data_IF_705338434816
#
_entry.id   IF_705338434816
#
_cell.length_a   1.000
_cell.length_b   1.000
_cell.length_c   1.000
_cell.angle_alpha   90.00
_cell.angle_beta   90.00
_cell.angle_gamma   90.00
#
_symmetry.space_group_name_H-M   'P 1'
#
loop_
_entity.id
_entity.type
_entity.pdbx_description
1 polymer ?
#
# COMPACT_ATOMS: atom_id res chain seq x y z
N UNK A 1 7.19 -28.61 -3.91
CA UNK A 1 6.90 -29.02 -2.35
C UNK A 1 8.04 -28.83 -1.45
N UNK A 2 8.54 -27.85 -0.57
CA UNK A 2 9.51 -27.89 0.04
C UNK A 2 9.78 -28.48 1.63
N UNK A 3 10.58 -28.88 1.62
CA UNK A 3 10.69 -29.66 3.13
C UNK A 3 11.53 -29.13 4.09
N UNK A 4 11.17 -28.37 5.37
CA UNK A 4 12.09 -27.97 6.20
C UNK A 4 12.62 -29.08 7.40
N UNK A 5 13.63 -29.11 8.13
CA UNK A 5 14.00 -30.09 9.44
C UNK A 5 14.43 -28.92 10.17
N UNK A 6 13.68 -29.06 11.64
CA UNK A 6 14.32 -28.42 12.61
C UNK A 6 14.95 -29.08 13.45
N UNK A 7 15.94 -28.66 14.30
CA UNK A 7 16.46 -29.58 15.32
C UNK A 7 15.74 -29.22 17.23
N UNK A 8 15.31 -29.84 17.77
CA UNK A 8 14.70 -29.45 18.79
C UNK A 8 16.25 -29.92 19.77
N UNK A 9 16.84 -30.19 19.49
CA UNK A 9 17.79 -31.08 20.64
C UNK A 9 17.61 -32.33 21.20
N UNK A 10 18.52 -33.22 21.65
CA UNK A 10 18.32 -34.98 21.89
C UNK A 10 17.95 -35.62 20.91
N UNK A 11 18.92 -35.39 19.64
CA UNK A 11 18.81 -35.83 18.95
C UNK A 11 17.36 -36.27 18.18
N UNK A 12 16.11 -35.25 18.41
CA UNK A 12 15.29 -35.20 17.82
C UNK A 12 15.26 -34.15 16.28
N UNK A 13 13.97 -34.59 15.38
CA UNK A 13 14.08 -33.86 14.06
C UNK A 13 12.79 -33.15 13.79
N UNK A 14 12.25 -32.07 14.11
CA UNK A 14 10.89 -31.65 13.26
C UNK A 14 11.16 -31.59 11.89
N UNK A 15 10.11 -32.15 11.22
CA UNK A 15 10.16 -32.38 9.84
C UNK A 15 8.56 -31.10 9.27
N UNK A 16 8.21 -30.01 8.52
CA UNK A 16 7.83 -29.50 8.47
C UNK A 16 7.73 -29.79 6.80
N UNK A 17 6.27 -29.53 6.10
CA UNK A 17 6.37 -29.07 4.69
C UNK A 17 6.18 -27.92 4.82
N UNK A 18 6.71 -27.24 3.60
CA UNK A 18 6.32 -25.77 3.43
C UNK A 18 5.72 -26.18 2.07
N UNK A 19 4.02 -25.30 2.28
CA UNK A 19 3.06 -25.37 0.95
C UNK A 19 3.39 -23.82 1.08
N UNK A 20 3.50 -23.53 -0.54
CA UNK A 20 3.08 -22.37 -1.26
C UNK A 20 1.86 -21.36 -0.55
N UNK A 21 1.65 -20.58 -0.41
CA UNK A 21 0.94 -19.74 0.33
C UNK A 21 0.29 -18.68 -1.29
N UNK A 22 -0.25 -18.24 -1.58
CA UNK A 22 -0.66 -17.04 -2.38
C UNK A 22 -1.37 -16.10 -1.40
N UNK A 23 -0.79 -15.02 -1.17
CA UNK A 23 -1.16 -14.03 -0.12
C UNK A 23 -2.15 -12.55 -0.63
N UNK A 24 -1.70 -13.26 -1.97
CA UNK A 24 -2.98 -11.78 -3.36
C UNK A 24 -2.25 -12.07 -4.44
N UNK A 25 -3.00 -11.36 -5.18
CA UNK A 25 -2.57 -11.25 -6.58
C UNK A 25 -2.53 -9.66 -6.91
N UNK A 26 -1.13 -9.05 -7.25
CA UNK A 26 -0.80 -7.56 -7.18
C UNK A 26 -0.96 -7.22 -9.14
N UNK A 27 -1.60 -6.46 -9.53
CA UNK A 27 -1.45 -6.00 -10.84
C UNK A 27 -0.66 -5.12 -11.11
N UNK A 28 0.32 -4.38 -9.91
CA UNK A 28 1.54 -3.35 -10.36
C UNK A 28 2.59 -3.99 -9.46
N UNK A 29 3.58 -4.15 -10.76
CA UNK A 29 5.35 -5.22 -10.09
C UNK A 29 5.55 -4.43 -9.38
N UNK A 30 5.52 -2.92 -9.33
CA UNK A 30 6.36 -1.67 -8.18
C UNK A 30 5.76 -2.15 -6.44
N UNK A 31 4.90 -1.98 -6.80
CA UNK A 31 4.04 -2.33 -5.11
C UNK A 31 4.16 -4.05 -4.93
N UNK A 32 4.19 -4.85 -5.97
CA UNK A 32 5.17 -6.36 -5.41
C UNK A 32 6.54 -6.39 -5.37
N UNK A 33 7.40 -5.36 -5.72
CA UNK A 33 8.29 -5.75 -5.29
C UNK A 33 8.39 -5.31 -3.81
N UNK A 34 8.24 -4.05 -3.57
CA UNK A 34 8.09 -2.85 -2.02
C UNK A 34 6.89 -4.11 -1.23
N UNK A 35 5.93 -5.28 -1.65
CA UNK A 35 5.58 -5.98 -0.58
C UNK A 35 6.50 -6.53 -0.32
N UNK A 36 7.30 -7.67 -0.95
CA UNK A 36 8.24 -8.50 -0.98
C UNK A 36 9.52 -7.82 -0.29
N UNK A 37 10.39 -6.69 -0.41
CA UNK A 37 11.22 -5.90 0.56
C UNK A 37 10.96 -5.76 1.74
N UNK A 38 9.14 -5.52 2.19
CA UNK A 38 8.96 -5.04 3.37
C UNK A 38 8.02 -6.80 4.26
N UNK A 39 8.00 -7.71 3.43
CA UNK A 39 8.03 -9.05 4.34
C UNK A 39 9.23 -9.73 4.17
N UNK A 40 10.48 -9.27 3.78
CA UNK A 40 11.92 -10.10 3.94
C UNK A 40 12.32 -9.18 5.02
N UNK A 41 11.78 -7.91 5.18
CA UNK A 41 12.42 -6.63 6.56
C UNK A 41 12.09 -7.13 8.15
N UNK A 42 10.69 -7.90 7.54
CA UNK A 42 10.14 -8.60 9.02
C UNK A 42 11.06 -9.74 9.80
N UNK A 43 12.37 -9.55 10.38
CA UNK A 43 13.55 -10.08 10.62
C UNK A 43 12.40 -11.01 12.01
N UNK A 44 13.57 -12.25 12.25
CA UNK A 44 12.76 -13.41 12.79
C UNK A 44 12.28 -13.05 14.67
N UNK A 45 12.32 -11.57 15.09
CA UNK A 45 12.22 -10.96 16.31
C UNK A 45 10.56 -10.70 15.98
N UNK A 46 9.97 -10.43 14.83
CA UNK A 46 8.75 -10.23 14.74
C UNK A 46 8.13 -11.04 14.20
N UNK A 47 8.23 -12.26 14.12
CA UNK A 47 8.03 -13.64 13.88
C UNK A 47 7.19 -14.38 14.81
N UNK A 48 8.01 -14.22 15.92
CA UNK A 48 6.93 -14.40 17.31
C UNK A 48 6.12 -13.79 17.68
N UNK A 49 5.79 -12.68 17.40
CA UNK A 49 4.62 -11.73 17.77
C UNK A 49 3.30 -12.30 16.79
N UNK A 50 3.81 -12.84 15.15
CA UNK A 50 2.81 -13.50 14.50
C UNK A 50 2.35 -14.55 15.26
N UNK A 51 3.63 -15.61 15.62
CA UNK A 51 2.89 -17.06 15.75
C UNK A 51 1.77 -16.70 17.59
N UNK A 52 1.77 -15.99 18.07
CA UNK A 52 1.00 -15.49 18.94
C UNK A 52 -0.34 -14.86 18.79
N UNK A 53 -0.77 -14.29 17.87
CA UNK A 53 -1.95 -13.91 17.34
C UNK A 53 -2.73 -15.40 16.84
N UNK A 54 -3.37 -15.90 17.80
CA UNK A 54 -4.02 -17.00 17.35
C UNK A 54 -5.62 -16.11 17.14
N UNK A 55 -5.51 -16.14 15.27
CA UNK A 55 -6.82 -15.57 14.80
C UNK A 55 -7.91 -16.99 14.87
N UNK A 56 -8.54 -16.75 15.99
CA UNK A 56 -9.87 -17.49 16.49
C UNK A 56 -10.93 -17.27 15.30
N UNK A 57 -10.36 -17.07 14.27
CA UNK A 57 -11.64 -17.18 13.23
C UNK A 57 -11.81 -18.56 13.16
N UNK A 58 -13.52 -18.44 13.24
CA UNK A 58 -14.35 -19.71 13.20
C UNK A 58 -14.27 -20.59 11.59
N UNK A 59 -13.52 -21.35 11.91
CA UNK A 59 -13.22 -22.24 10.17
C UNK A 59 -14.84 -22.65 10.26
N UNK A 60 -15.04 -22.02 9.39
CA UNK A 60 -16.83 -22.74 8.50
C UNK A 60 -16.45 -23.89 8.17
N UNK A 61 -17.07 -24.92 9.65
CA UNK A 61 -17.16 -26.32 9.28
C UNK A 61 -17.44 -26.58 7.54
N UNK A 62 -17.14 -28.08 7.20
CA UNK A 62 -17.62 -27.83 5.89
C UNK A 62 -18.94 -28.93 6.17
N UNK A 63 -19.73 -27.73 6.31
CA UNK A 63 -21.40 -28.88 6.05
C UNK A 63 -21.48 -28.94 4.61
N UNK A 64 -21.11 -30.35 4.23
CA UNK A 64 -21.67 -30.49 3.79
C UNK A 64 -22.72 -29.91 2.58
N UNK A 65 -22.78 -29.15 1.60
CA UNK A 65 -23.68 -28.24 0.85
C UNK A 65 -23.72 -30.23 -0.20
N UNK A 66 -24.99 -30.62 0.07
CA UNK A 66 -25.40 -31.49 -0.78
C UNK A 66 -26.05 -30.60 -1.61
N UNK A 67 -25.56 -30.20 -2.87
CA UNK A 67 -26.45 -30.21 -4.26
C UNK A 67 -26.97 -31.33 -4.77
N UNK A 68 -28.71 -31.16 -4.07
CA UNK A 68 -29.49 -31.78 -4.60
C UNK A 68 -29.59 -31.35 -6.20
N UNK A 69 -29.83 -32.16 -6.67
CA UNK A 69 -29.91 -32.12 -7.95
C UNK A 69 -31.62 -31.77 -8.01
N UNK A 70 -32.08 -30.92 -7.82
CA UNK A 70 -33.35 -30.43 -7.78
C UNK A 70 -33.73 -29.87 -9.31
N UNK A 71 -34.84 -30.57 -10.15
CA UNK A 71 -35.49 -29.82 -11.28
C UNK A 71 -35.83 -28.64 -11.00
N UNK A 72 -35.00 -27.53 -12.03
CA UNK A 72 -35.31 -26.16 -11.78
C UNK A 72 -36.42 -26.04 -12.42
N UNK A 73 -37.91 -25.89 -12.12
CA UNK A 73 -38.85 -25.61 -12.31
C UNK A 73 -38.79 -23.74 -12.61
N UNK A 74 -38.81 -23.44 -14.28
CA UNK A 74 -38.84 -21.89 -13.99
C UNK A 74 -40.38 -21.14 -13.90
N UNK A 75 -41.33 -22.02 -13.98
CA UNK A 75 -42.80 -22.08 -13.77
C UNK A 75 -43.43 -21.64 -11.85
N UNK A 76 -42.46 -21.74 -11.22
CA UNK A 76 -43.04 -21.93 -9.50
C UNK A 76 -42.51 -20.07 -9.19
N UNK A 77 -42.04 -19.23 -9.68
CA UNK A 77 -41.68 -18.18 -8.62
C UNK A 77 -43.08 -17.22 -8.80
N UNK A 78 -43.17 -16.94 -7.14
CA UNK A 78 -44.37 -15.87 -6.92
C UNK A 78 -44.00 -14.57 -7.20
N UNK A 79 -44.83 -13.69 -7.84
CA UNK A 79 -44.50 -12.87 -8.48
C UNK A 79 -43.82 -11.33 -8.41
N UNK A 80 -43.52 -11.22 -8.85
CA UNK A 80 -42.56 -9.31 -9.17
C UNK A 80 -43.41 -8.93 -7.91
N UNK A 81 -42.95 -8.65 -7.22
CA UNK A 81 -43.47 -7.00 -6.54
C UNK A 81 -42.70 -6.18 -6.75
N UNK A 82 -43.57 -4.57 -7.32
CA UNK A 82 -43.29 -3.89 -8.15
C UNK A 82 -42.28 -3.15 -6.33
N UNK A 83 -41.31 -2.60 -7.08
CA UNK A 83 -40.94 -1.61 -6.08
C UNK A 83 -41.53 -0.40 -5.83
N UNK A 84 -42.00 -0.21 -4.63
CA UNK A 84 -42.38 0.59 -4.19
C UNK A 84 -41.83 1.86 -4.01
N UNK A 85 -42.69 3.33 -4.05
CA UNK A 85 -42.17 4.41 -4.56
C UNK A 85 -41.23 5.19 -3.62
N UNK A 86 -40.29 5.56 -4.06
CA UNK A 86 -38.97 6.26 -3.37
C UNK A 86 -40.16 7.51 -3.03
N UNK A 87 -39.00 7.68 -1.87
CA UNK A 87 -39.73 9.04 -1.29
C UNK A 87 -38.78 10.14 -1.52
N UNK A 88 -39.76 11.39 -1.65
CA UNK A 88 -39.25 12.66 -2.20
C UNK A 88 -37.67 13.46 -1.62
N UNK A 89 -36.65 13.13 -2.63
CA UNK A 89 -35.39 13.86 -2.07
C UNK A 89 -35.48 15.39 -0.84
N UNK A 90 -35.16 15.37 0.10
CA UNK A 90 -35.00 16.31 1.11
C UNK A 90 -34.11 17.34 0.23
N UNK A 91 -34.33 18.91 0.62
CA UNK A 91 -33.98 19.86 -0.11
C UNK A 91 -32.68 19.93 0.48
N UNK A 92 -31.57 19.84 -1.02
CA UNK A 92 -30.36 19.88 -0.83
C UNK A 92 -29.79 21.03 0.13
N UNK A 93 -28.57 21.11 0.49
CA UNK A 93 -28.02 22.18 1.02
C UNK A 93 -27.15 23.00 -0.03
N UNK A 94 -27.44 24.25 -0.33
CA UNK A 94 -27.18 25.11 -1.05
C UNK A 94 -25.91 24.92 -1.34
N UNK A 95 -24.96 24.87 -2.05
CA UNK A 95 -23.46 24.68 -2.39
C UNK A 95 -23.12 26.48 -2.33
N UNK A 96 -22.70 27.06 -1.08
CA UNK A 96 -22.19 28.50 -1.49
C UNK A 96 -21.21 28.27 -2.40
N UNK A 97 -21.55 29.37 -3.35
CA UNK A 97 -20.07 29.64 -3.88
C UNK A 97 -18.73 29.84 -3.59
N UNK A 98 -17.31 28.84 -3.94
CA UNK A 98 -16.10 28.92 -3.38
C UNK A 98 -15.99 30.71 -3.74
N UNK A 99 -15.85 31.12 -2.95
CA UNK A 99 -14.54 32.55 -2.47
C UNK A 99 -13.73 31.59 -2.90
N UNK A 100 -12.79 31.44 -3.84
CA UNK A 100 -11.11 30.97 -3.80
C UNK A 100 -10.26 31.59 -3.71
N UNK A 101 -10.39 32.24 -2.08
CA UNK A 101 -9.10 32.98 -1.80
C UNK A 101 -8.42 31.86 -1.75
N UNK A 102 -6.81 31.55 -2.06
CA UNK A 102 -5.82 30.64 -2.23
C UNK A 102 -5.11 30.72 -1.14
N UNK A 103 -5.11 32.06 -0.71
CA UNK A 103 -4.61 31.80 0.93
C UNK A 103 -4.94 31.19 2.19
N UNK A 104 -5.97 31.21 2.73
CA UNK A 104 -6.39 29.53 3.33
C UNK A 104 -6.18 28.17 2.86
N UNK A 105 -6.07 27.98 1.99
CA UNK A 105 -5.08 26.92 1.60
C UNK A 105 -3.85 26.64 1.71
N UNK A 106 -2.89 27.69 0.91
CA UNK A 106 -1.45 27.69 1.92
C UNK A 106 -1.33 27.65 2.79
N UNK A 107 -1.98 28.34 3.70
CA UNK A 107 -1.76 28.20 5.02
C UNK A 107 -2.50 26.80 5.79
N UNK A 108 -3.10 26.32 5.05
CA UNK A 108 -3.83 24.83 5.74
C UNK A 108 -2.50 23.69 5.36
N UNK A 109 -1.92 23.94 4.15
CA UNK A 109 -0.63 23.11 3.77
C UNK A 109 0.46 23.24 4.55
N UNK A 110 0.80 24.60 5.00
CA UNK A 110 2.03 24.85 5.80
C UNK A 110 1.61 24.35 7.12
N UNK A 111 0.32 24.32 7.49
CA UNK A 111 -0.31 23.86 9.24
C UNK A 111 0.38 22.26 9.47
N UNK A 112 -0.01 21.69 7.59
CA UNK A 112 -0.15 19.84 8.03
C UNK A 112 1.54 19.31 7.47
N UNK A 113 1.74 20.28 7.03
CA UNK A 113 3.47 20.27 6.80
C UNK A 113 4.16 19.98 8.52
N UNK A 114 3.58 20.77 9.15
CA UNK A 114 4.27 21.05 10.61
C UNK A 114 3.73 20.02 11.51
N UNK A 115 2.71 18.99 10.87
CA UNK A 115 2.37 17.69 11.77
C UNK A 115 0.90 17.95 11.91
N UNK A 116 0.06 19.10 12.05
CA UNK A 116 -1.14 19.09 12.75
C UNK A 116 -2.12 18.27 12.10
N UNK A 117 -2.87 18.04 12.94
CA UNK A 117 -4.22 17.08 12.17
C UNK A 117 -5.16 17.73 11.25
N UNK A 118 -5.54 16.64 10.39
CA UNK A 118 -6.17 17.70 8.87
C UNK A 118 -7.42 17.64 9.21
N UNK A 119 -8.22 17.23 10.68
CA UNK A 119 -9.63 17.51 11.05
C UNK A 119 -9.52 19.06 11.65
N UNK A 120 -8.61 19.30 12.24
CA UNK A 120 -8.12 20.49 13.26
C UNK A 120 -7.68 21.50 11.98
N UNK A 121 -7.17 21.20 11.30
CA UNK A 121 -7.23 22.22 10.66
C UNK A 121 -7.73 22.27 8.89
N UNK A 122 -8.77 21.50 8.86
CA UNK A 122 -10.08 21.71 8.11
C UNK A 122 -11.27 22.33 9.10
N UNK A 123 -11.62 22.31 10.34
CA UNK A 123 -12.12 23.38 10.83
C UNK A 123 -11.82 25.07 10.97
N UNK A 124 -10.64 24.57 11.02
CA UNK A 124 -10.06 26.51 11.39
C UNK A 124 -10.18 27.13 9.78
N UNK A 125 -9.69 26.69 8.79
CA UNK A 125 -10.25 26.74 7.36
C UNK A 125 -11.24 27.14 6.97
N UNK A 126 -12.38 26.44 7.18
CA UNK A 126 -13.44 26.43 6.39
C UNK A 126 -13.82 25.94 5.58
N UNK A 127 -12.53 24.76 5.08
CA UNK A 127 -12.43 23.75 3.62
C UNK A 127 -12.94 22.27 4.50
N UNK A 128 -13.65 21.65 3.42
CA UNK A 128 -14.81 20.76 3.85
C UNK A 128 -13.62 19.39 3.93
N UNK A 129 -13.69 18.86 4.82
CA UNK A 129 -12.23 17.69 4.95
C UNK A 129 -12.05 16.71 4.19
N UNK A 130 -12.95 15.96 3.26
CA UNK A 130 -12.76 15.33 2.13
C UNK A 130 -12.09 16.56 1.02
N UNK A 131 -12.23 17.52 0.77
CA UNK A 131 -11.63 18.50 -0.46
C UNK A 131 -10.10 18.84 0.24
N UNK A 132 -9.93 18.92 1.59
CA UNK A 132 -8.73 19.18 1.97
C UNK A 132 -7.63 18.27 2.43
N UNK A 133 -8.57 16.86 1.96
CA UNK A 133 -7.67 15.54 1.91
C UNK A 133 -7.27 15.07 0.45
N UNK A 134 -8.41 15.42 -0.23
CA UNK A 134 -8.09 15.23 -1.82
C UNK A 134 -6.51 16.32 -2.20
N UNK A 135 -6.90 17.46 -1.94
CA UNK A 135 -5.91 18.57 -2.30
C UNK A 135 -4.70 18.22 -1.37
N UNK A 136 -4.37 17.40 -0.29
CA UNK A 136 -3.17 17.61 0.30
C UNK A 136 -2.51 16.25 -0.33
N UNK A 137 -3.57 15.09 -0.60
CA UNK A 137 -2.35 13.64 -0.97
C UNK A 137 -2.17 13.99 -2.45
N UNK A 138 -2.82 15.15 -3.19
CA UNK A 138 -2.50 15.58 -4.77
C UNK A 138 -0.78 16.56 -4.50
N UNK A 139 -0.92 17.42 -3.37
CA UNK A 139 0.76 18.26 -3.68
C UNK A 139 1.43 16.61 -2.82
N UNK A 140 1.29 16.05 -1.71
CA UNK A 140 2.17 14.88 -1.38
C UNK A 140 2.93 14.11 -2.84
N UNK A 141 1.87 13.67 -4.08
CA UNK A 141 2.22 13.11 -4.94
C UNK A 141 2.89 14.33 -5.75
N UNK A 142 2.90 15.46 -6.14
CA UNK A 142 3.41 16.19 -6.80
C UNK A 142 5.22 16.58 -6.27
N UNK A 143 5.21 16.71 -4.93
CA UNK A 143 6.26 16.63 -4.64
C UNK A 143 7.17 15.49 -4.59
N UNK A 144 6.45 14.52 -4.33
CA UNK A 144 7.64 13.28 -4.88
C UNK A 144 8.11 13.40 -6.09
N UNK A 145 7.42 13.55 -7.04
CA UNK A 145 7.41 13.50 -8.01
C UNK A 145 8.44 14.37 -8.64
N UNK A 146 8.20 15.64 -7.97
CA UNK A 146 9.51 16.75 -7.74
C UNK A 146 11.04 15.90 -7.63
N UNK A 147 10.61 15.64 -6.11
CA UNK A 147 12.05 14.98 -5.56
C UNK A 147 13.05 14.09 -6.18
N UNK A 148 12.12 13.11 -7.04
CA UNK A 148 12.33 12.02 -7.73
C UNK A 148 12.74 12.72 -9.65
N UNK A 149 12.41 13.85 -9.63
CA UNK A 149 12.86 14.44 -10.77
C UNK A 149 14.30 15.44 -10.49
N UNK A 150 14.54 15.66 -9.63
CA UNK A 150 15.46 16.53 -9.46
C UNK A 150 16.86 15.27 -9.00
N UNK A 151 16.27 14.25 -8.16
CA UNK A 151 17.41 13.17 -8.01
C UNK A 151 17.71 12.74 -9.09
N UNK A 152 16.85 12.29 -10.02
CA UNK A 152 16.93 12.14 -11.89
C UNK A 152 17.97 13.16 -11.96
N UNK A 153 18.01 14.63 -12.16
CA UNK A 153 18.70 15.33 -12.57
C UNK A 153 20.56 15.25 -12.00
N UNK A 154 20.44 14.64 -10.99
CA UNK A 154 21.78 14.56 -10.30
C UNK A 154 22.49 13.23 -10.98
N UNK A 155 22.08 12.37 -12.02
CA UNK A 155 22.98 11.83 -12.33
C UNK A 155 24.40 12.36 -13.21
N UNK A 156 25.41 12.15 -12.55
CA UNK A 156 26.78 12.13 -12.94
C UNK A 156 27.25 11.31 -14.05
N UNK A 157 28.13 11.64 -14.71
CA UNK A 157 29.10 10.81 -15.95
C UNK A 157 30.29 9.92 -14.97
N UNK A 158 30.78 8.91 -15.31
CA UNK A 158 31.75 7.72 -14.86
C UNK A 158 32.43 8.62 -15.94
N UNK A 159 33.80 9.02 -15.01
CA UNK A 159 35.15 9.87 -16.08
C UNK A 159 36.26 8.03 -16.41
N UNK A 160 35.37 7.24 -15.81
CA UNK A 160 36.33 5.99 -16.53
C UNK A 160 35.83 5.36 -17.63
N UNK A 161 34.34 5.04 -17.57
CA UNK A 161 33.45 4.16 -18.49
C UNK A 161 32.46 5.13 -19.14
N UNK A 162 32.15 6.44 -18.66
CA UNK A 162 31.68 7.40 -19.45
C UNK A 162 29.60 6.95 -18.96
N UNK A 163 29.63 6.06 -18.14
CA UNK A 163 28.19 5.45 -17.63
C UNK A 163 27.83 6.55 -16.78
N UNK A 164 26.51 6.94 -17.02
CA UNK A 164 25.69 7.67 -15.90
C UNK A 164 25.18 7.37 -15.13
N UNK A 165 25.13 7.58 -13.72
CA UNK A 165 25.25 7.06 -11.89
C UNK A 165 25.24 7.78 -11.59
N UNK A 166 24.48 7.78 -10.37
CA UNK A 166 23.82 8.41 -9.24
C UNK A 166 25.67 8.70 -8.27
N UNK A 167 26.19 9.47 -7.95
CA UNK A 167 27.14 9.92 -7.39
C UNK A 167 26.97 9.76 -5.57
N UNK A 168 27.45 8.98 -5.07
CA UNK A 168 27.45 8.63 -3.70
C UNK A 168 28.96 9.97 -3.20
N UNK A 169 28.31 10.40 -1.82
CA UNK A 169 29.35 11.00 -1.14
C UNK A 169 30.88 11.21 -0.94
N UNK A 170 30.77 9.67 -1.47
CA UNK A 170 32.22 9.06 -0.94
C UNK A 170 33.20 8.71 -2.82
N UNK A 171 32.67 8.64 -3.70
CA UNK A 171 32.61 8.82 -5.01
C UNK A 171 33.36 9.71 -5.89
N UNK A 172 34.74 9.71 -5.69
CA UNK A 172 35.44 11.05 -6.82
C UNK A 172 35.16 11.03 -8.29
N UNK A 173 34.00 10.75 -8.60
CA UNK A 173 33.50 11.29 -10.17
C UNK A 173 33.63 9.76 -10.88
N UNK A 174 33.84 7.95 -10.48
CA UNK A 174 33.75 7.13 -10.62
C UNK A 174 32.01 6.21 -10.49
N UNK A 175 31.66 5.05 -11.16
CA UNK A 175 30.87 4.32 -10.70
C UNK A 175 31.20 3.55 -9.78
N UNK A 176 30.53 3.02 -9.39
CA UNK A 176 30.17 1.74 -8.31
C UNK A 176 31.08 0.77 -8.75
N UNK A 177 31.20 -0.19 -10.02
CA UNK A 177 31.47 -0.85 -11.03
C UNK A 177 33.51 -0.64 -11.11
N UNK A 178 33.47 0.91 -11.59
CA UNK A 178 35.05 1.32 -11.17
C UNK A 178 35.65 1.37 -9.59
N UNK A 179 34.65 2.27 -9.28
CA UNK A 179 35.97 2.23 -7.70
C UNK A 179 35.80 0.75 -7.05
N UNK A 180 35.19 -0.03 -7.26
CA UNK A 180 35.47 -1.71 -6.76
C UNK A 180 36.68 -2.19 -7.75
N UNK A 181 36.85 -1.68 -9.20
CA UNK A 181 38.40 -2.44 -9.80
C UNK A 181 39.21 -1.87 -9.97
N UNK A 182 39.06 -0.60 -8.97
CA UNK A 182 40.51 0.34 -8.51
C UNK A 182 40.66 -0.39 -7.27
N UNK A 183 39.83 -0.83 -6.33
CA UNK A 183 40.17 -1.25 -4.70
C UNK A 183 40.74 -2.31 -4.78
N UNK A 184 40.82 -3.33 -6.13
CA UNK A 184 41.21 -4.43 -6.09
C UNK A 184 42.58 -5.16 -6.89
N UNK A 185 43.39 -3.80 -6.91
CA UNK A 185 44.73 -3.44 -7.48
C UNK A 185 46.18 -3.74 -6.42
#
# INVERSE_FOLDING_TARGET
>A
MTYQLKELGDDRFELFELRPRSVGVLTNRRIAERFVDFLDSIDEEHQQVLEDIEFDIPLPQPDAITIEDGDFDPSQHPGFLQPEATPAPAPAPELAKPVEDETPLREAYRRLEAGEQLSVVADETGIAMPKLRGLWANKIRYSKEAANQDEAMLEAECTTCRRRYRPSASDEGLCSRCVRDLGRS
#
